data_IF_667049784072
#
_entry.id   IF_667049784072
#
_cell.length_a   1.000
_cell.length_b   1.000
_cell.length_c   1.000
_cell.angle_alpha   90.00
_cell.angle_beta   90.00
_cell.angle_gamma   90.00
#
_symmetry.space_group_name_H-M   'P 1'
#
loop_
_entity.id
_entity.type
_entity.pdbx_description
1 polymer ?
#
# COMPACT_ATOMS: atom_id res chain seq x y z
N UNK A 1 22.09 6.29 -32.98
CA UNK A 1 21.63 6.16 -31.56
C UNK A 1 22.84 5.19 -31.05
N UNK A 2 23.10 5.91 -29.92
CA UNK A 2 24.09 5.46 -29.56
C UNK A 2 23.80 4.34 -28.35
N UNK A 3 22.81 4.38 -27.67
CA UNK A 3 22.11 3.54 -26.69
C UNK A 3 20.33 2.96 -27.31
N UNK A 4 20.04 1.67 -27.04
CA UNK A 4 18.37 1.23 -27.53
C UNK A 4 17.44 2.34 -26.82
N UNK A 5 18.09 2.53 -25.79
CA UNK A 5 17.24 3.92 -24.99
C UNK A 5 17.09 5.14 -25.65
N UNK A 6 17.95 5.24 -26.38
CA UNK A 6 17.35 6.69 -27.34
C UNK A 6 16.24 6.49 -28.18
N UNK A 7 15.74 5.60 -28.38
CA UNK A 7 14.51 4.77 -29.11
C UNK A 7 13.55 5.54 -28.50
N UNK A 8 13.55 5.28 -26.80
CA UNK A 8 12.45 5.79 -26.12
C UNK A 8 11.43 4.57 -26.21
N UNK A 9 11.89 3.31 -25.94
CA UNK A 9 10.84 2.43 -26.03
C UNK A 9 11.11 1.30 -25.41
N UNK A 10 9.71 1.18 -24.31
CA UNK A 10 9.82 0.16 -22.90
C UNK A 10 8.99 -0.78 -22.95
N UNK A 11 9.04 -1.59 -22.38
CA UNK A 11 8.10 -2.44 -21.93
C UNK A 11 7.45 -2.48 -20.29
N UNK A 12 6.69 -2.23 -19.69
CA UNK A 12 6.24 -2.07 -17.89
C UNK A 12 5.29 -3.05 -17.57
N UNK A 13 5.88 -4.06 -17.06
CA UNK A 13 4.39 -4.63 -16.59
C UNK A 13 4.27 -4.41 -15.04
N UNK A 14 2.95 -4.32 -14.92
CA UNK A 14 2.47 -4.06 -13.00
C UNK A 14 1.52 -5.06 -12.62
N UNK A 15 2.29 -5.29 -11.58
CA UNK A 15 0.64 -5.77 -10.83
C UNK A 15 0.40 -5.70 -9.67
N UNK A 16 -0.56 -6.48 -9.06
CA UNK A 16 -0.81 -5.94 -7.89
C UNK A 16 -0.13 -6.17 -6.35
N UNK A 17 -1.34 -6.32 -5.32
CA UNK A 17 -0.53 -7.34 -4.07
C UNK A 17 -0.11 -8.51 -3.80
N UNK A 18 0.95 -8.61 -3.50
CA UNK A 18 1.55 -9.97 -3.77
C UNK A 18 1.65 -10.51 -2.15
N UNK A 19 0.99 -11.06 -1.65
CA UNK A 19 1.22 -11.84 -0.16
C UNK A 19 1.36 -13.08 -0.67
N UNK A 20 3.01 -13.62 -0.15
CA UNK A 20 3.60 -15.09 -0.80
C UNK A 20 3.63 -15.70 0.41
N UNK A 21 3.36 -16.73 0.69
CA UNK A 21 3.36 -17.92 1.15
C UNK A 21 3.90 -19.40 1.40
N UNK A 22 4.32 -19.44 0.06
CA UNK A 22 4.30 -21.24 -0.87
C UNK A 22 4.72 -20.92 -2.27
N UNK A 23 5.87 -21.70 -2.57
CA UNK A 23 5.97 -21.61 -3.56
C UNK A 23 5.59 -21.71 -4.83
N UNK A 24 5.98 -20.89 -5.82
CA UNK A 24 5.23 -20.86 -7.30
C UNK A 24 5.97 -21.75 -8.33
N UNK A 25 7.13 -22.12 -7.48
CA UNK A 25 8.02 -22.86 -9.09
C UNK A 25 7.47 -24.08 -9.25
N UNK A 26 6.74 -25.19 -8.05
CA UNK A 26 5.60 -26.13 -8.69
C UNK A 26 4.77 -26.52 -9.84
N UNK A 27 3.88 -25.01 -9.91
CA UNK A 27 2.88 -24.98 -11.22
C UNK A 27 3.30 -24.99 -12.10
N UNK A 28 2.87 -25.72 -12.98
CA UNK A 28 3.00 -25.85 -14.54
C UNK A 28 2.00 -25.68 -15.88
N UNK A 29 0.87 -25.25 -15.21
CA UNK A 29 -0.22 -24.96 -15.50
C UNK A 29 0.25 -23.99 -16.61
N UNK A 30 -0.74 -24.03 -17.75
CA UNK A 30 -0.52 -23.60 -19.21
C UNK A 30 -0.97 -22.06 -18.75
N UNK A 31 -2.15 -21.95 -18.15
CA UNK A 31 -2.46 -20.45 -17.95
C UNK A 31 -1.51 -19.70 -17.18
N UNK A 32 -0.74 -20.84 -16.38
CA UNK A 32 0.10 -20.00 -14.84
C UNK A 32 1.85 -20.05 -15.69
N UNK A 33 2.12 -20.35 -16.39
CA UNK A 33 3.07 -20.18 -17.02
C UNK A 33 3.26 -19.41 -18.06
N UNK A 34 2.10 -18.29 -18.65
CA UNK A 34 1.67 -17.96 -19.79
C UNK A 34 2.21 -16.08 -18.71
N UNK A 35 1.29 -16.03 -17.63
CA UNK A 35 1.63 -14.63 -16.87
C UNK A 35 3.18 -14.89 -16.36
N UNK A 36 3.97 -15.90 -16.38
CA UNK A 36 5.72 -15.69 -16.26
C UNK A 36 5.99 -15.24 -17.43
N UNK A 37 5.92 -15.58 -18.57
CA UNK A 37 6.42 -15.35 -19.68
C UNK A 37 5.87 -13.42 -20.04
N UNK A 38 4.51 -13.75 -19.85
CA UNK A 38 4.73 -12.11 -19.99
C UNK A 38 5.17 -11.36 -19.34
N UNK A 39 5.39 -11.61 -17.75
CA UNK A 39 6.74 -10.50 -17.13
C UNK A 39 8.08 -10.47 -17.75
N UNK A 40 8.81 -12.06 -17.84
CA UNK A 40 9.79 -12.18 -18.28
C UNK A 40 9.92 -11.52 -19.46
N UNK A 41 8.89 -11.60 -20.44
CA UNK A 41 9.03 -10.44 -21.39
C UNK A 41 9.17 -9.01 -21.53
N UNK A 42 8.69 -8.34 -20.32
CA UNK A 42 8.92 -6.91 -20.01
C UNK A 42 10.20 -6.39 -20.24
N UNK A 43 10.42 -5.09 -19.77
CA UNK A 43 11.52 -4.70 -19.91
C UNK A 43 12.09 -4.43 -18.31
N UNK A 44 10.93 -4.10 -17.61
CA UNK A 44 10.84 -4.00 -16.04
C UNK A 44 9.18 -4.56 -15.84
N UNK A 45 9.30 -5.34 -14.84
CA UNK A 45 8.13 -6.38 -13.84
C UNK A 45 8.13 -5.83 -12.72
N UNK A 46 7.19 -5.37 -12.20
CA UNK A 46 7.13 -4.91 -11.15
C UNK A 46 6.09 -4.99 -9.89
N UNK A 47 5.67 -5.84 -8.59
CA UNK A 47 4.87 -6.13 -7.76
C UNK A 47 4.93 -4.92 -6.52
N UNK A 48 4.08 -5.18 -5.94
CA UNK A 48 3.67 -4.75 -4.35
C UNK A 48 3.91 -6.21 -3.59
N UNK A 49 5.22 -5.69 -2.84
CA UNK A 49 5.54 -7.35 -1.99
C UNK A 49 5.19 -6.78 -0.76
N UNK A 50 3.86 -6.97 -0.46
CA UNK A 50 2.85 -7.01 0.55
C UNK A 50 3.30 -8.32 1.96
N UNK A 51 4.19 -8.08 2.56
CA UNK A 51 4.20 -8.50 3.44
C UNK A 51 6.01 -8.32 4.47
N UNK A 52 6.51 -8.83 5.53
CA UNK A 52 7.59 -8.48 6.28
C UNK A 52 8.69 -10.21 5.73
N UNK A 53 9.50 -9.23 4.90
CA UNK A 53 10.69 -10.80 4.47
C UNK A 53 11.40 -11.43 5.49
N UNK A 54 11.07 -12.18 6.00
CA UNK A 54 11.97 -12.80 7.14
C UNK A 54 12.29 -14.02 7.70
N UNK A 55 13.69 -14.18 7.96
CA UNK A 55 13.96 -15.50 8.69
C UNK A 55 13.27 -15.77 10.04
N UNK A 56 12.58 -16.77 10.58
CA UNK A 56 12.63 -17.25 11.85
C UNK A 56 13.08 -16.11 12.86
N UNK A 57 14.14 -16.14 13.58
CA UNK A 57 14.59 -15.15 14.09
C UNK A 57 15.21 -13.66 13.73
N UNK A 58 14.50 -12.97 12.74
CA UNK A 58 14.53 -11.99 12.50
C UNK A 58 13.10 -10.83 13.15
N UNK A 59 13.71 -9.67 13.76
CA UNK A 59 12.69 -9.15 14.00
C UNK A 59 11.46 -9.50 15.36
N UNK A 60 11.11 -8.94 16.06
CA UNK A 60 9.94 -9.31 16.76
C UNK A 60 8.93 -9.24 16.39
N UNK A 61 7.74 -9.61 16.86
CA UNK A 61 6.14 -9.12 16.15
C UNK A 61 6.09 -7.71 16.78
N UNK A 62 5.32 -6.83 16.18
CA UNK A 62 4.56 -6.00 16.42
C UNK A 62 3.07 -6.37 16.59
N UNK A 63 2.34 -5.61 17.36
CA UNK A 63 0.52 -6.11 17.22
C UNK A 63 0.17 -5.44 15.68
N UNK A 64 -0.21 -6.53 15.15
CA UNK A 64 -0.92 -6.54 13.73
C UNK A 64 -2.59 -6.51 13.64
N UNK A 65 -2.76 -6.02 13.14
CA UNK A 65 -4.30 -6.31 12.64
C UNK A 65 -4.92 -7.37 11.47
N UNK A 66 -5.52 -7.84 11.17
CA UNK A 66 -5.89 -9.11 10.19
C UNK A 66 -4.72 -10.19 10.25
N UNK A 67 -3.96 -10.68 9.22
CA UNK A 67 -3.24 -11.23 9.32
C UNK A 67 -1.60 -11.03 9.33
N UNK A 68 -0.67 -11.39 10.47
CA UNK A 68 0.31 -11.21 10.06
C UNK A 68 1.18 -12.04 9.25
N UNK A 69 1.52 -10.56 7.70
CA UNK A 69 2.09 -11.25 6.70
C UNK A 69 3.54 -11.28 6.60
N UNK A 70 3.98 -12.61 6.83
CA UNK A 70 5.13 -13.26 6.60
C UNK A 70 6.02 -14.01 5.63
N UNK A 71 7.05 -13.60 5.09
CA UNK A 71 7.73 -14.14 3.53
C UNK A 71 8.67 -15.06 3.90
N UNK A 72 9.19 -15.61 4.20
CA UNK A 72 9.85 -16.74 3.90
C UNK A 72 11.29 -16.30 2.65
N UNK A 73 12.48 -15.80 2.88
CA UNK A 73 13.28 -14.72 1.95
C UNK A 73 13.48 -16.41 0.49
N UNK A 74 13.45 -17.31 0.84
CA UNK A 74 13.79 -18.43 -0.07
C UNK A 74 12.81 -18.12 -1.39
N UNK A 75 11.12 -17.33 -1.01
CA UNK A 75 9.97 -17.07 -2.17
C UNK A 75 10.69 -15.89 -3.30
N UNK A 76 11.50 -15.36 -2.64
CA UNK A 76 11.97 -14.23 -3.19
C UNK A 76 12.66 -14.54 -4.91
N UNK A 77 13.35 -15.85 -4.56
CA UNK A 77 13.45 -16.46 -6.01
C UNK A 77 12.32 -16.96 -7.12
N UNK A 78 11.32 -17.27 -6.14
CA UNK A 78 10.26 -17.88 -6.81
C UNK A 78 9.54 -16.72 -7.38
N UNK A 79 9.23 -15.03 -6.65
CA UNK A 79 9.07 -13.95 -7.70
C UNK A 79 9.70 -13.64 -8.88
N UNK A 80 11.17 -13.76 -8.83
CA UNK A 80 12.33 -13.63 -9.78
C UNK A 80 12.30 -14.95 -10.56
N UNK A 81 11.57 -15.81 -10.76
CA UNK A 81 11.28 -16.60 -11.35
C UNK A 81 9.90 -16.57 -11.81
N UNK A 82 9.20 -16.05 -11.11
CA UNK A 82 7.78 -15.03 -11.80
C UNK A 82 8.54 -14.26 -12.96
N UNK A 83 9.10 -13.98 -13.11
CA UNK A 83 9.98 -11.96 -14.14
C UNK A 83 10.08 -11.01 -13.41
N UNK A 84 9.38 -10.98 -11.85
CA UNK A 84 9.56 -10.00 -11.19
C UNK A 84 10.92 -9.33 -11.19
N UNK A 85 11.44 -8.12 -10.97
CA UNK A 85 12.69 -7.16 -10.95
C UNK A 85 12.23 -6.23 -10.52
N UNK A 86 11.50 -5.31 -9.69
CA UNK A 86 11.06 -4.39 -8.64
C UNK A 86 10.03 -4.94 -7.85
N UNK A 87 10.24 -4.34 -6.68
CA UNK A 87 9.26 -4.55 -5.90
C UNK A 87 8.66 -3.16 -4.85
N UNK A 88 8.04 -2.78 -4.57
CA UNK A 88 7.32 -1.82 -3.46
C UNK A 88 7.60 -2.36 -2.10
N UNK A 89 8.13 -1.80 -1.36
CA UNK A 89 8.28 -2.32 0.07
C UNK A 89 7.45 -1.49 1.17
N UNK A 90 6.36 -0.27 0.47
CA UNK A 90 6.05 0.51 1.05
C UNK A 90 4.59 0.07 1.21
N UNK A 91 4.18 -0.97 2.61
CA UNK A 91 3.13 -1.08 2.36
C UNK A 91 2.53 -1.05 4.04
N UNK A 92 1.45 -1.45 4.34
CA UNK A 92 0.19 -1.41 6.23
C UNK A 92 1.51 -2.62 6.53
N UNK A 93 2.07 -3.35 5.86
CA UNK A 93 2.71 -5.25 6.68
C UNK A 93 4.27 -5.19 6.77
N UNK A 94 4.70 -4.18 6.08
CA UNK A 94 6.57 -4.80 6.22
C UNK A 94 6.96 -4.13 7.58
N UNK A 95 5.95 -3.89 8.38
CA UNK A 95 6.53 -3.67 10.25
C UNK A 95 5.80 -4.50 10.60
N UNK A 96 4.95 -5.86 10.52
CA UNK A 96 4.35 -6.42 11.32
C UNK A 96 5.74 -7.24 12.08
N UNK A 97 6.98 -7.10 12.06
CA UNK A 97 7.68 -7.78 13.33
C UNK A 97 8.61 -6.74 12.93
N UNK A 98 8.34 -5.26 13.79
CA UNK A 98 8.82 -4.49 13.83
C UNK A 98 10.23 -3.71 13.31
N UNK A 99 10.42 -2.71 13.68
CA UNK A 99 12.02 -1.68 13.12
C UNK A 99 13.04 -3.08 12.24
N UNK A 100 13.29 -4.00 13.10
CA UNK A 100 14.14 -5.15 12.87
C UNK A 100 13.95 -6.40 12.03
N UNK A 101 12.47 -6.66 11.61
CA UNK A 101 11.98 -7.09 10.68
C UNK A 101 12.03 -6.87 9.31
N UNK A 102 11.79 -5.28 9.30
CA UNK A 102 11.45 -4.81 7.82
C UNK A 102 13.29 -4.09 8.09
N UNK A 103 13.92 -3.96 8.56
CA UNK A 103 15.71 -3.91 8.03
C UNK A 103 15.84 -5.35 7.58
N UNK A 104 15.37 -6.14 8.23
CA UNK A 104 15.91 -7.54 7.93
C UNK A 104 14.99 -8.04 6.39
N UNK A 105 13.74 -7.21 6.20
CA UNK A 105 13.06 -7.67 4.76
C UNK A 105 14.07 -6.98 3.74
N UNK A 106 14.62 -5.61 3.81
CA UNK A 106 15.70 -4.85 3.02
C UNK A 106 16.58 -5.58 2.83
N UNK A 107 17.25 -6.04 3.95
CA UNK A 107 18.96 -7.10 3.77
C UNK A 107 18.58 -8.36 2.77
N UNK A 108 16.99 -8.89 2.97
CA UNK A 108 16.62 -10.10 2.22
C UNK A 108 16.45 -9.80 0.66
N UNK A 109 15.90 -8.46 0.36
CA UNK A 109 15.05 -7.99 -1.02
C UNK A 109 16.21 -7.72 -1.45
N UNK A 110 17.76 -6.99 -1.37
CA UNK A 110 18.57 -6.93 -1.51
C UNK A 110 19.35 -7.69 -2.06
N UNK A 111 19.74 -8.95 -1.27
CA UNK A 111 20.66 -9.85 -1.28
C UNK A 111 20.25 -10.49 -2.41
N UNK A 112 18.68 -10.57 -2.64
CA UNK A 112 17.92 -11.46 -3.50
C UNK A 112 18.22 -10.95 -5.12
N UNK A 113 18.87 -9.09 -4.96
CA UNK A 113 19.13 -8.44 -6.41
C UNK A 113 17.47 -7.92 -6.83
N UNK A 114 16.61 -7.77 -5.98
CA UNK A 114 15.64 -7.11 -5.91
C UNK A 114 15.79 -5.62 -6.09
N UNK A 115 15.29 -4.68 -7.36
CA UNK A 115 15.18 -3.21 -7.34
C UNK A 115 14.11 -3.19 -6.14
N UNK A 116 14.14 -2.22 -5.21
CA UNK A 116 13.13 -1.60 -3.97
C UNK A 116 13.25 -0.21 -3.57
N UNK A 117 11.86 0.14 -3.36
CA UNK A 117 11.73 1.18 -2.49
C UNK A 117 10.74 1.54 -2.27
N UNK A 118 10.48 2.28 -0.86
CA UNK A 118 9.21 2.58 -0.20
C UNK A 118 9.61 2.19 1.77
N UNK A 119 10.52 1.78 2.01
CA UNK A 119 10.70 0.79 3.05
C UNK A 119 12.91 1.77 3.51
N UNK A 120 13.38 2.55 4.34
CA UNK A 120 14.61 2.51 4.57
C UNK A 120 14.52 2.73 6.43
N UNK A 121 15.94 2.64 6.26
CA UNK A 121 16.57 2.94 7.39
C UNK A 121 16.48 3.65 8.30
N UNK A 122 16.36 5.45 7.67
CA UNK A 122 15.22 6.46 8.05
C UNK A 122 14.93 7.06 7.27
N UNK A 123 14.44 8.11 6.93
CA UNK A 123 13.10 8.96 6.22
C UNK A 123 13.70 8.87 4.47
N UNK A 124 14.93 10.06 4.47
CA UNK A 124 15.49 9.64 3.44
C UNK A 124 15.98 8.10 2.19
N UNK A 125 16.52 7.33 3.23
CA UNK A 125 16.46 6.05 2.52
C UNK A 125 15.37 5.29 2.43
N UNK A 126 13.73 5.52 2.82
CA UNK A 126 12.87 5.16 2.81
C UNK A 126 12.09 5.70 1.09
N UNK A 127 12.31 7.21 1.35
CA UNK A 127 12.04 7.94 0.31
C UNK A 127 12.77 7.81 -1.37
N UNK A 128 13.79 7.35 -0.98
CA UNK A 128 14.92 7.72 -2.48
C UNK A 128 14.60 6.65 -3.40
N UNK A 129 14.62 6.49 -5.23
CA UNK A 129 13.97 5.69 -5.71
C UNK A 129 15.29 4.66 -6.03
N UNK A 130 14.52 3.47 -5.96
CA UNK A 130 15.12 1.79 -6.51
C UNK A 130 15.51 2.69 -8.11
N UNK A 131 16.75 1.71 -8.61
CA UNK A 131 16.70 2.18 -10.37
C UNK A 131 17.22 0.62 -10.89
N UNK A 132 16.18 0.39 -11.52
CA UNK A 132 16.56 -0.97 -12.51
C UNK A 132 16.88 -0.19 -14.01
N UNK A 133 18.38 -0.65 -14.44
CA UNK A 133 18.71 -0.64 -15.68
C UNK A 133 18.41 -1.46 -16.97
N UNK A 134 17.58 -1.70 -17.79
CA UNK A 134 17.21 -2.04 -18.62
C UNK A 134 17.70 -1.85 -20.24
N UNK A 135 17.34 -2.63 -21.75
CA UNK A 135 17.59 -1.95 -23.08
C UNK A 135 16.98 -0.89 -22.93
N UNK A 136 15.57 -0.78 -22.69
CA UNK A 136 14.18 0.30 -22.75
C UNK A 136 15.31 1.70 -22.20
N UNK A 137 16.17 1.33 -21.21
CA UNK A 137 16.76 2.66 -20.25
C UNK A 137 16.63 2.37 -18.56
N UNK A 138 16.88 3.71 -17.76
CA UNK A 138 16.59 3.39 -16.72
C UNK A 138 15.56 3.61 -16.46
N UNK A 139 14.94 2.74 -15.47
CA UNK A 139 13.66 3.25 -14.60
C UNK A 139 13.59 3.07 -13.29
N UNK A 140 12.98 4.34 -12.75
CA UNK A 140 13.06 4.49 -11.25
C UNK A 140 11.96 3.97 -10.30
N UNK A 141 12.01 3.29 -9.38
CA UNK A 141 10.61 3.41 -8.89
C UNK A 141 10.84 4.00 -7.43
N UNK A 142 9.93 4.75 -7.31
CA UNK A 142 9.18 5.35 -6.27
C UNK A 142 8.16 4.70 -5.08
N UNK A 143 8.24 4.39 -3.74
CA UNK A 143 7.20 3.72 -3.21
C UNK A 143 6.95 4.23 -1.68
N UNK A 144 5.29 4.93 -2.01
CA UNK A 144 4.61 5.25 -0.65
C UNK A 144 3.59 4.51 0.09
N UNK A 145 2.90 4.69 0.80
CA UNK A 145 1.73 4.37 1.89
C UNK A 145 1.24 5.08 2.39
N UNK A 146 -0.07 5.26 2.51
CA UNK A 146 -0.97 5.95 3.18
C UNK A 146 -1.68 5.50 4.69
N UNK A 147 -1.57 4.26 4.30
CA UNK A 147 -1.77 3.74 5.98
C UNK A 147 -0.87 3.47 6.56
N UNK A 148 -0.87 3.97 8.01
CA UNK A 148 0.55 4.11 8.92
C UNK A 148 -0.36 4.40 10.20
N UNK A 149 0.32 3.43 11.01
CA UNK A 149 0.50 3.85 12.69
C UNK A 149 1.80 4.98 13.11
N UNK A 150 1.76 6.22 13.82
CA UNK A 150 2.30 6.77 13.87
C UNK A 150 4.53 6.38 13.81
N UNK A 151 4.53 5.12 14.79
CA UNK A 151 5.20 4.69 14.76
C UNK A 151 6.17 3.62 13.44
N UNK A 152 5.26 3.43 12.62
CA UNK A 152 5.49 2.88 11.10
C UNK A 152 6.29 4.11 10.05
N UNK A 153 5.83 4.98 10.10
CA UNK A 153 6.54 6.09 9.04
C UNK A 153 7.78 6.54 9.47
N UNK A 154 8.78 6.13 8.62
CA UNK A 154 10.16 6.78 8.44
C UNK A 154 11.23 7.93 9.66
N UNK A 155 11.61 8.23 10.03
CA UNK A 155 11.71 9.46 10.71
C UNK A 155 13.09 10.09 9.97
N UNK A 156 13.51 11.04 9.87
CA UNK A 156 14.76 12.01 9.01
C UNK A 156 15.50 11.71 10.65
N UNK A 157 16.95 11.75 10.52
CA UNK A 157 17.92 11.77 11.39
C UNK A 157 17.82 13.78 11.97
N UNK A 158 18.15 13.71 13.21
CA UNK A 158 18.19 14.74 13.97
C UNK A 158 19.37 15.52 13.86
N UNK A 159 19.87 16.52 14.86
CA UNK A 159 20.77 16.74 15.53
C UNK A 159 21.47 15.84 16.37
N UNK A 160 21.09 15.19 16.91
CA UNK A 160 21.88 14.59 18.15
C UNK A 160 20.98 12.79 17.90
N UNK A 161 20.25 12.56 17.23
CA UNK A 161 19.52 11.20 16.95
C UNK A 161 19.52 10.75 15.74
N UNK A 162 19.94 9.33 15.53
CA UNK A 162 19.69 8.80 14.27
C UNK A 162 17.64 8.58 14.26
N UNK A 163 17.82 8.82 12.29
CA UNK A 163 16.19 8.57 12.07
C UNK A 163 15.81 7.46 12.53
N UNK A 164 14.78 7.15 12.25
CA UNK A 164 14.08 5.84 12.65
C UNK A 164 13.81 5.04 11.50
N UNK A 165 13.74 3.81 11.48
CA UNK A 165 13.76 2.75 10.26
C UNK A 165 12.08 3.01 9.97
N UNK A 166 11.67 2.73 9.25
CA UNK A 166 10.01 2.77 8.45
C UNK A 166 9.71 3.26 6.87
N UNK A 167 8.94 3.05 7.11
CA UNK A 167 8.22 3.48 5.48
C UNK A 167 7.88 4.52 4.88
N UNK A 168 7.92 5.35 3.82
CA UNK A 168 7.77 6.55 3.45
C UNK A 168 6.30 6.48 2.99
N UNK A 169 5.95 7.54 3.48
CA UNK A 169 4.30 7.95 3.86
C UNK A 169 4.15 9.06 2.95
N UNK A 170 2.86 8.73 2.22
CA UNK A 170 1.73 9.88 2.02
C UNK A 170 0.89 10.11 2.71
N UNK A 171 0.49 10.54 4.03
CA UNK A 171 -0.27 10.94 4.89
C UNK A 171 -1.29 11.48 4.36
N UNK A 172 -2.70 11.85 4.88
CA UNK A 172 -3.79 12.64 4.61
C UNK A 172 -4.63 13.15 6.30
N UNK A 173 -4.91 13.91 5.79
CA UNK A 173 -6.11 14.48 6.60
C UNK A 173 -7.63 14.25 6.52
N UNK A 174 -8.43 14.52 7.12
CA UNK A 174 -9.80 13.90 6.94
C UNK A 174 -10.65 15.27 7.43
N UNK A 175 -11.41 16.11 6.89
CA UNK A 175 -12.85 16.90 7.10
C UNK A 175 -14.18 16.44 7.31
N UNK A 176 -14.75 16.15 8.16
CA UNK A 176 -16.32 15.82 8.38
C UNK A 176 -17.10 16.79 8.51
N UNK A 177 -17.85 16.82 7.47
CA UNK A 177 -18.66 18.31 6.99
C UNK A 177 -20.27 17.74 7.68
N UNK A 178 -20.75 18.82 8.59
CA UNK A 178 -22.12 18.70 9.29
C UNK A 178 -23.06 19.57 8.98
N UNK A 179 -24.58 19.51 8.70
CA UNK A 179 -25.23 20.39 8.42
C UNK A 179 -25.55 21.50 9.72
N UNK A 180 -26.05 22.62 9.68
CA UNK A 180 -25.86 23.14 11.23
C UNK A 180 -26.75 22.25 12.68
N UNK A 181 -27.69 21.50 12.10
CA UNK A 181 -28.23 20.97 13.32
C UNK A 181 -27.98 19.83 14.19
N UNK A 182 -26.91 18.66 12.94
CA UNK A 182 -25.86 17.49 13.31
C UNK A 182 -24.97 18.32 13.86
N UNK A 183 -24.13 19.45 13.54
CA UNK A 183 -23.08 20.11 14.46
C UNK A 183 -23.63 20.05 15.66
N UNK A 184 -24.86 21.07 16.27
CA UNK A 184 -24.88 21.65 17.24
C UNK A 184 -25.46 20.14 18.07
N UNK A 185 -25.52 19.27 17.64
CA UNK A 185 -25.79 17.52 18.42
C UNK A 185 -24.61 17.25 18.73
N UNK A 186 -23.97 16.97 17.53
CA UNK A 186 -22.27 16.37 17.71
C UNK A 186 -22.00 17.37 19.48
N UNK A 187 -22.07 18.99 19.07
CA UNK A 187 -21.47 19.66 20.14
C UNK A 187 -22.07 19.42 21.37
N UNK A 188 -23.01 19.37 21.28
CA UNK A 188 -23.77 18.76 23.04
C UNK A 188 -23.66 17.50 23.04
N UNK A 189 -23.27 16.48 22.41
CA UNK A 189 -23.05 15.18 22.93
C UNK A 189 -20.98 15.16 23.22
N UNK A 190 -20.39 16.22 22.55
CA UNK A 190 -19.27 16.42 22.81
C UNK A 190 -18.97 16.73 24.28
N UNK A 191 -19.66 17.76 24.22
CA UNK A 191 -19.67 18.64 25.96
C UNK A 191 -20.63 17.68 27.46
N UNK A 192 -21.37 17.03 26.78
CA UNK A 192 -22.60 16.33 27.91
C UNK A 192 -21.60 14.78 28.14
N UNK A 193 -20.64 14.41 27.29
CA UNK A 193 -19.57 13.24 27.57
C UNK A 193 -18.82 13.86 28.17
N UNK A 194 -18.21 15.47 28.00
CA UNK A 194 -16.81 15.66 28.41
C UNK A 194 -15.82 15.39 27.81
N UNK A 195 -16.00 15.41 26.11
CA UNK A 195 -14.72 14.90 25.69
C UNK A 195 -13.91 16.20 25.49
N UNK A 196 -14.70 17.66 25.59
CA UNK A 196 -14.03 19.21 25.29
C UNK A 196 -13.06 19.44 26.30
N UNK A 197 -13.86 18.67 27.30
CA UNK A 197 -13.00 19.03 29.10
C UNK A 197 -11.34 18.17 28.89
N UNK A 198 -12.02 16.76 28.32
CA UNK A 198 -10.95 16.34 28.02
C UNK A 198 -9.61 16.81 27.38
N UNK A 199 -9.96 17.16 26.20
CA UNK A 199 -9.09 18.44 25.28
C UNK A 199 -8.51 19.25 26.25
N UNK A 200 -9.62 20.03 26.31
CA UNK A 200 -8.56 21.30 27.72
C UNK A 200 -8.10 20.74 28.35
N UNK A 201 -8.25 19.42 29.38
CA UNK A 201 -7.30 19.13 29.81
C UNK A 201 -5.82 18.46 29.28
N UNK A 202 -5.75 18.07 27.85
CA UNK A 202 -4.86 17.74 26.93
C UNK A 202 -3.93 18.57 27.25
N UNK A 203 -4.67 19.66 26.44
CA UNK A 203 -3.77 21.02 26.86
C UNK A 203 -3.38 21.70 27.85
N UNK A 204 -3.49 21.48 28.71
CA UNK A 204 -2.77 21.68 30.00
C UNK A 204 -1.80 21.06 30.42
N UNK A 205 -1.62 19.78 29.71
CA UNK A 205 -0.19 18.72 29.70
C UNK A 205 0.68 18.81 28.96
N UNK A 206 1.03 17.50 28.22
CA UNK A 206 2.77 17.64 27.61
C UNK A 206 2.77 17.82 26.20
N UNK A 207 1.08 17.84 25.77
CA UNK A 207 0.57 18.15 24.59
C UNK A 207 0.78 18.74 23.86
N UNK A 208 0.96 19.45 22.33
CA UNK A 208 1.03 20.27 21.59
C UNK A 208 -0.62 20.93 21.41
N UNK A 209 -0.73 21.81 21.36
CA UNK A 209 -1.81 22.30 20.54
C UNK A 209 -1.98 21.82 19.21
N UNK A 210 -1.06 21.29 18.28
CA UNK A 210 -1.54 20.63 16.94
C UNK A 210 -1.77 18.95 17.34
N UNK A 211 -1.28 18.31 18.53
CA UNK A 211 -2.13 16.98 19.22
C UNK A 211 -2.84 16.86 19.44
N UNK A 212 -3.60 17.95 20.47
CA UNK A 212 -4.92 18.23 21.16
C UNK A 212 -5.93 18.82 20.23
N UNK A 213 -5.35 19.37 18.92
CA UNK A 213 -6.62 19.87 18.16
C UNK A 213 -7.10 20.91 18.30
N UNK A 214 -8.37 21.76 17.10
CA UNK A 214 -8.53 23.03 17.40
C UNK A 214 -10.11 23.12 18.24
N UNK A 215 -10.14 23.92 18.81
CA UNK A 215 -11.90 24.07 19.44
C UNK A 215 -12.04 25.89 18.42
N UNK A 216 -13.60 26.10 17.81
CA UNK A 216 -13.86 26.75 17.31
C UNK A 216 -14.83 26.47 17.21
N UNK A 217 -15.41 28.07 17.34
CA UNK A 217 -17.47 28.01 17.24
C UNK A 217 -18.04 26.96 15.70
N UNK A 218 -16.77 27.00 14.72
CA UNK A 218 -17.03 26.16 13.85
C UNK A 218 -16.69 24.98 13.41
N UNK A 219 -15.77 24.62 14.34
CA UNK A 219 -15.03 23.48 14.27
C UNK A 219 -15.00 22.72 15.39
N UNK A 220 -14.86 21.28 15.76
CA UNK A 220 -14.66 20.36 16.78
C UNK A 220 -14.08 19.52 16.31
N UNK A 221 -13.10 18.87 17.56
CA UNK A 221 -12.47 18.08 17.48
C UNK A 221 -13.12 16.67 18.23
N UNK A 222 -13.64 15.68 17.87
CA UNK A 222 -14.81 14.65 18.09
C UNK A 222 -14.01 13.22 17.98
N UNK A 223 -14.03 12.60 18.68
CA UNK A 223 -13.21 11.39 19.22
C UNK A 223 -11.43 11.30 18.29
N UNK A 224 -10.74 12.62 17.86
CA UNK A 224 -9.62 12.48 17.30
C UNK A 224 -10.00 12.79 15.51
N UNK A 225 -11.10 13.11 15.28
CA UNK A 225 -11.60 13.14 14.16
C UNK A 225 -12.22 15.02 14.14
N UNK A 226 -11.76 15.35 12.78
CA UNK A 226 -12.53 16.58 12.71
C UNK A 226 -13.50 16.97 12.11
N UNK A 227 -14.52 17.81 12.71
CA UNK A 227 -15.86 18.02 12.33
C UNK A 227 -15.76 19.42 12.01
N UNK A 228 -16.92 20.39 10.83
CA UNK A 228 -16.80 21.25 10.75
C UNK A 228 -18.29 21.84 9.84
N UNK A 229 -18.93 22.77 10.14
CA UNK A 229 -20.24 22.98 10.16
C UNK A 229 -20.41 23.75 8.36
N UNK A 230 -21.18 23.24 7.86
CA UNK A 230 -21.42 23.83 6.02
C UNK A 230 -22.58 23.18 5.81
N UNK A 231 -22.77 22.53 4.03
CA UNK A 231 -24.07 22.01 3.60
C UNK A 231 -23.85 20.16 3.83
N UNK A 232 -24.69 19.90 4.46
CA UNK A 232 -24.78 18.96 4.40
C UNK A 232 -23.99 17.82 4.83
N UNK A 233 -24.00 16.37 4.95
CA UNK A 233 -23.09 15.55 4.80
C UNK A 233 -21.68 15.08 3.90
N UNK A 234 -20.49 15.73 4.41
CA UNK A 234 -19.41 15.47 3.42
C UNK A 234 -18.23 14.54 4.18
N UNK A 235 -17.49 13.80 3.46
CA UNK A 235 -16.18 13.60 4.43
C UNK A 235 -15.00 13.93 2.94
N UNK A 236 -14.20 14.71 3.44
CA UNK A 236 -13.21 15.31 2.26
C UNK A 236 -12.28 14.62 2.57
N UNK A 237 -11.03 14.47 1.90
CA UNK A 237 -9.70 13.86 2.39
C UNK A 237 -8.56 14.93 1.23
N UNK A 238 -7.59 15.54 2.44
CA UNK A 238 -6.37 16.16 2.00
C UNK A 238 -4.85 15.79 2.10
N UNK A 239 -3.92 15.80 0.92
CA UNK A 239 -3.06 15.25 1.31
C UNK A 239 -2.19 16.33 2.52
N UNK A 240 -1.51 15.39 3.13
CA UNK A 240 -0.73 16.22 4.23
C UNK A 240 0.83 16.81 2.83
N UNK A 241 0.91 18.34 3.29
CA UNK A 241 1.65 19.33 2.09
C UNK A 241 3.20 18.75 2.84
N UNK A 242 3.50 18.48 3.78
CA UNK A 242 5.04 18.00 4.13
C UNK A 242 5.40 16.74 3.01
N UNK A 243 4.56 15.63 3.36
CA UNK A 243 4.35 14.24 2.79
C UNK A 243 4.93 14.15 1.38
N UNK A 244 3.53 15.42 0.82
CA UNK A 244 3.50 15.86 -0.88
C UNK A 244 4.79 16.19 -1.35
N UNK A 245 4.94 17.56 -0.64
CA UNK A 245 6.30 18.37 -1.15
C UNK A 245 7.80 17.05 -1.12
N UNK A 246 7.77 16.30 -0.16
CA UNK A 246 9.00 15.45 -0.02
C UNK A 246 8.82 14.56 -1.43
N UNK A 247 7.46 13.68 -1.84
CA UNK A 247 7.60 13.08 -2.73
C UNK A 247 7.69 13.16 -4.00
N UNK A 248 7.30 14.56 -4.45
CA UNK A 248 8.03 15.42 -5.31
C UNK A 248 8.93 15.45 -5.57
N UNK A 249 9.80 15.78 -4.35
CA UNK A 249 11.28 16.50 -4.61
C UNK A 249 11.87 15.23 -5.18
N UNK A 250 11.40 14.25 -4.61
CA UNK A 250 11.99 12.50 -5.33
C UNK A 250 12.12 12.61 -6.05
N UNK A 251 10.31 12.50 -6.88
CA UNK A 251 9.98 12.41 -8.17
C UNK A 251 10.59 13.47 -9.19
N UNK A 252 11.18 14.33 -9.23
CA UNK A 252 12.08 15.22 -9.37
C UNK A 252 13.31 15.10 -9.61
N UNK A 253 14.03 14.12 -8.81
CA UNK A 253 15.29 13.93 -9.04
C UNK A 253 15.37 12.70 -9.47
N UNK A 254 14.46 11.42 -9.43
CA UNK A 254 13.97 10.53 -10.18
C UNK A 254 14.26 10.80 -11.42
N UNK A 255 13.24 11.69 -12.18
CA UNK A 255 13.38 12.55 -13.62
C UNK A 255 14.53 12.64 -13.94
N UNK A 256 15.71 13.33 -13.29
CA UNK A 256 16.13 13.68 -14.09
C UNK A 256 17.78 12.75 -13.59
N UNK A 257 18.02 11.84 -13.46
CA UNK A 257 18.36 10.24 -13.17
C UNK A 257 17.64 8.88 -14.13
N UNK A 258 16.77 8.87 -14.31
CA UNK A 258 16.01 8.05 -15.34
C UNK A 258 15.25 8.15 -16.49
N UNK A 259 15.00 7.48 -17.38
CA UNK A 259 14.62 7.93 -18.67
C UNK A 259 12.84 7.51 -18.49
N UNK A 260 12.77 6.28 -17.40
CA UNK A 260 11.24 6.07 -16.66
C UNK A 260 10.72 6.30 -15.48
N UNK A 261 9.65 6.53 -14.67
CA UNK A 261 9.53 6.66 -13.37
C UNK A 261 8.47 6.22 -13.13
N UNK A 262 8.41 4.84 -12.22
CA UNK A 262 6.81 4.46 -11.52
C UNK A 262 7.04 4.76 -10.06
N UNK A 263 5.69 5.23 -10.27
CA UNK A 263 5.34 5.61 -8.66
C UNK A 263 4.24 4.46 -8.40
N UNK A 264 4.42 3.85 -7.07
CA UNK A 264 3.73 2.91 -6.24
C UNK A 264 2.94 3.56 -5.11
N UNK A 265 1.60 3.70 -4.81
CA UNK A 265 0.83 3.99 -3.23
C UNK A 265 0.37 2.80 -3.04
N UNK A 266 0.45 2.22 -1.84
CA UNK A 266 -0.17 1.23 -1.32
C UNK A 266 -0.97 2.47 -0.21
N UNK A 267 -2.35 2.51 -0.30
CA UNK A 267 -3.79 3.29 0.29
C UNK A 267 -5.16 2.13 0.49
N UNK A 268 -5.54 2.27 1.28
CA UNK A 268 -6.68 1.60 1.71
C UNK A 268 -7.81 2.73 2.08
N UNK A 269 -7.63 3.90 1.61
CA UNK A 269 -8.56 5.04 1.83
C UNK A 269 -9.35 5.36 0.79
N UNK A 270 -11.35 5.26 0.90
CA UNK A 270 -11.99 5.21 -0.30
C UNK A 270 -12.35 6.13 0.03
N UNK A 271 -13.21 7.44 -1.33
CA UNK A 271 -13.94 8.26 -1.35
C UNK A 271 -15.22 8.27 -0.86
N UNK A 272 -16.31 9.42 0.07
CA UNK A 272 -17.10 9.47 0.66
C UNK A 272 -18.30 8.08 -0.57
N UNK A 273 -18.60 9.00 -1.94
CA UNK A 273 -18.85 8.68 -2.53
C UNK A 273 -18.66 6.92 -3.21
N UNK A 274 -17.56 6.18 -3.21
CA UNK A 274 -17.32 4.60 -3.29
C UNK A 274 -18.06 4.32 -2.28
N UNK A 275 -18.05 4.90 -0.81
CA UNK A 275 -18.67 3.98 0.31
C UNK A 275 -20.28 4.01 0.36
N UNK A 276 -20.41 5.62 -0.06
CA UNK A 276 -22.50 5.34 -0.07
C UNK A 276 -22.99 4.34 -0.57
N UNK A 277 -22.40 4.17 -1.63
CA UNK A 277 -22.99 2.80 -2.53
C UNK A 277 -22.41 1.10 -2.66
N UNK A 278 -20.99 1.40 -1.80
CA UNK A 278 -20.98 -0.21 -1.52
C UNK A 278 -21.59 -0.83 -0.69
N UNK A 279 -22.35 -1.45 -0.69
CA UNK A 279 -23.06 -2.71 0.25
C UNK A 279 -21.69 -3.53 1.49
N UNK A 280 -20.22 -3.60 0.67
CA UNK A 280 -19.66 -4.12 1.69
C UNK A 280 -18.14 -3.72 1.31
N UNK A 281 -16.80 -3.83 1.68
CA UNK A 281 -15.46 -3.12 1.22
C UNK A 281 -15.29 -3.73 -0.25
N UNK A 282 -15.56 -4.96 -0.27
CA UNK A 282 -15.20 -6.03 -1.77
C UNK A 282 -15.54 -5.05 -2.69
N UNK A 283 -16.84 -4.32 -2.69
CA UNK A 283 -17.55 -3.28 -3.54
C UNK A 283 -17.78 -2.40 -3.44
N UNK A 284 -15.93 -1.48 -3.16
CA UNK A 284 -15.78 0.02 -3.33
C UNK A 284 -15.45 0.05 -4.58
N UNK A 285 -16.02 1.44 -4.88
CA UNK A 285 -15.49 1.67 -6.18
C UNK A 285 -14.70 2.53 -6.55
N UNK A 286 -13.98 3.47 -5.45
CA UNK A 286 -13.28 4.70 -5.87
C UNK A 286 -12.11 4.89 -4.16
N UNK A 287 -11.35 5.10 -4.93
CA UNK A 287 -10.02 5.69 -4.17
C UNK A 287 -10.25 6.95 -3.48
N UNK A 288 -9.82 7.59 -2.34
CA UNK A 288 -9.99 8.50 -1.87
C UNK A 288 -9.13 9.91 -2.62
N UNK A 289 -9.76 10.98 -2.35
CA UNK A 289 -9.80 12.26 -3.34
C UNK A 289 -8.17 12.27 -3.33
N UNK A 290 -7.42 12.74 -1.87
CA UNK A 290 -6.22 12.93 -1.55
C UNK A 290 -5.13 12.04 -2.71
N UNK A 291 -5.68 10.76 -2.40
CA UNK A 291 -4.69 9.66 -3.52
C UNK A 291 -4.64 10.09 -4.97
N UNK A 292 -5.89 10.11 -5.28
CA UNK A 292 -6.28 10.74 -7.04
C UNK A 292 -5.91 11.95 -7.27
N UNK A 293 -5.96 12.84 -6.62
CA UNK A 293 -5.09 14.15 -6.62
C UNK A 293 -3.57 14.18 -6.88
N UNK A 294 -2.86 13.09 -5.22
CA UNK A 294 -1.95 12.80 -5.90
C UNK A 294 -1.02 12.70 -7.44
N UNK A 295 -1.94 11.42 -7.40
CA UNK A 295 -1.42 10.77 -8.78
C UNK A 295 -1.26 11.33 -9.91
N UNK A 296 -2.22 12.11 -10.00
CA UNK A 296 -2.19 13.56 -11.07
C UNK A 296 -0.67 14.32 -10.64
N UNK A 297 -0.96 14.90 -9.67
CA UNK A 297 0.15 15.45 -9.42
C UNK A 297 1.99 14.83 -8.85
N UNK A 298 1.50 13.50 -9.13
CA UNK A 298 2.60 12.87 -9.44
C UNK A 298 3.06 12.85 -10.89
N UNK A 299 2.02 12.43 -11.24
CA UNK A 299 2.38 13.01 -12.89
C UNK A 299 2.82 13.91 -13.49
N UNK A 300 2.21 14.97 -13.44
CA UNK A 300 2.78 16.85 -13.71
C UNK A 300 3.88 16.57 -13.03
N UNK A 301 4.92 15.82 -11.90
CA UNK A 301 5.78 16.12 -11.20
C UNK A 301 7.39 15.26 -12.15
N UNK A 302 6.96 14.35 -13.23
CA UNK A 302 7.53 13.48 -14.13
C UNK A 302 7.30 12.16 -13.89
N UNK A 303 6.49 11.72 -12.96
CA UNK A 303 6.12 10.34 -13.18
C UNK A 303 5.39 9.80 -14.78
N UNK A 304 6.20 8.87 -15.28
CA UNK A 304 5.36 7.93 -16.26
C UNK A 304 4.47 6.96 -16.01
N UNK A 305 3.97 6.02 -15.26
CA UNK A 305 3.26 5.23 -14.95
C UNK A 305 2.93 5.36 -12.86
N UNK A 306 2.00 5.28 -12.29
CA UNK A 306 1.43 5.30 -11.73
C UNK A 306 0.36 4.42 -10.80
N UNK A 307 0.79 3.28 -10.20
CA UNK A 307 0.34 2.67 -9.82
C UNK A 307 -0.15 2.16 -8.34
N UNK A 308 -1.40 2.18 -8.26
CA UNK A 308 -1.95 1.57 -6.79
C UNK A 308 -2.05 0.47 -6.29
N UNK A 309 -2.19 0.02 -4.96
CA UNK A 309 -2.45 -1.16 -4.16
C UNK A 309 -2.91 -1.25 -2.95
N UNK A 310 -3.40 -1.94 -2.51
CA UNK A 310 -3.90 -2.30 -0.85
C UNK A 310 -5.32 -2.43 -0.90
N UNK A 311 -6.05 -1.78 -2.09
CA UNK A 311 -7.90 -1.99 -1.91
C UNK A 311 -8.09 -3.65 -1.90
N UNK A 312 -6.85 -4.60 -2.57
CA UNK A 312 -7.24 -5.79 -2.79
C UNK A 312 -8.26 -6.24 -3.57
N UNK A 313 -9.31 -5.26 -4.35
CA UNK A 313 -9.85 -5.31 -5.32
C UNK A 313 -9.29 -4.47 -6.67
N UNK A 314 -9.84 -4.84 -8.27
CA UNK A 314 -9.17 -3.33 -8.75
C UNK A 314 -10.26 -2.45 -9.18
N UNK A 315 -9.64 -1.61 -9.06
CA UNK A 315 -10.11 -0.04 -9.30
C UNK A 315 -10.28 0.53 -10.50
N UNK A 316 -10.93 1.84 -11.06
CA UNK A 316 -10.42 2.31 -12.09
C UNK A 316 -9.34 2.66 -13.23
N UNK A 317 -9.04 2.61 -14.22
CA UNK A 317 -7.92 2.96 -14.80
C UNK A 317 -7.78 4.18 -15.35
N UNK A 318 -6.76 5.54 -15.37
CA UNK A 318 -6.87 6.69 -16.32
C UNK A 318 -6.29 6.91 -16.95
N UNK A 319 -5.93 7.33 -18.22
CA UNK A 319 -4.87 8.17 -18.92
C UNK A 319 -4.77 9.79 -18.27
N UNK A 320 -3.97 10.14 -17.96
CA UNK A 320 -3.67 11.79 -17.60
C UNK A 320 -2.25 12.33 -18.37
N UNK A 321 -2.76 13.18 -18.91
CA UNK A 321 -1.60 13.58 -20.13
C UNK A 321 -0.75 12.35 -20.72
N UNK A 322 -1.44 11.36 -21.34
CA UNK A 322 -0.61 10.36 -22.19
C UNK A 322 -0.19 9.59 -21.00
N UNK A 323 0.09 9.39 -19.70
CA UNK A 323 0.78 8.82 -19.09
C UNK A 323 -1.26 7.12 -18.05
N UNK A 324 -0.53 6.48 -17.65
CA UNK A 324 -1.21 5.42 -17.09
C UNK A 324 -1.15 5.73 -15.63
N UNK A 325 -2.65 5.46 -15.02
CA UNK A 325 -2.86 6.04 -13.78
C UNK A 325 -3.86 4.86 -13.32
N UNK A 326 -3.47 3.68 -12.25
CA UNK A 326 -4.26 2.61 -11.87
C UNK A 326 -4.47 2.50 -10.50
N UNK A 327 -5.52 2.94 -10.32
CA UNK A 327 -6.47 2.82 -8.84
C UNK A 327 -6.30 1.97 -8.05
N UNK A 328 -6.41 0.96 -8.59
CA UNK A 328 -5.65 -0.44 -8.20
C UNK A 328 -6.02 -1.71 -9.20
N UNK A 329 -4.82 -2.14 -8.93
CA UNK A 329 -4.70 -3.57 -9.87
C UNK A 329 -5.03 -4.84 -9.05
N UNK A 330 -5.32 -4.82 -7.81
CA UNK A 330 -6.15 -6.05 -7.13
C UNK A 330 -5.10 -7.09 -6.15
N UNK A 331 -5.46 -7.91 -6.17
CA UNK A 331 -4.36 -8.76 -6.14
C UNK A 331 -3.21 -9.54 -7.10
N UNK A 332 -2.19 -9.47 -6.92
CA UNK A 332 -1.45 -10.58 -8.33
C UNK A 332 -1.45 -12.00 -7.76
N UNK A 333 -0.84 -12.28 -6.47
CA UNK A 333 -0.50 -13.17 -5.81
C UNK A 333 -1.14 -13.40 -4.41
N UNK A 334 -2.20 -13.89 -3.62
CA UNK A 334 -3.30 -13.90 -2.59
C UNK A 334 -3.11 -14.66 -1.66
N UNK A 335 -2.26 -15.32 -1.26
CA UNK A 335 -1.71 -16.59 -0.43
C UNK A 335 -1.81 -16.08 1.15
N UNK A 336 -2.97 -15.20 1.57
CA UNK A 336 -2.88 -14.83 2.73
C UNK A 336 -3.30 -15.87 3.73
N UNK A 337 -3.83 -16.92 3.43
CA UNK A 337 -4.39 -17.87 4.13
C UNK A 337 -3.83 -18.84 4.26
N UNK A 338 -2.64 -19.16 4.08
CA UNK A 338 -1.25 -20.11 3.98
C UNK A 338 -0.32 -19.84 4.84
N UNK A 339 -0.14 -18.73 5.87
CA UNK A 339 0.83 -18.19 6.57
C UNK A 339 1.16 -19.26 7.52
N UNK A 340 2.53 -19.78 7.59
CA UNK A 340 2.79 -20.94 8.69
C UNK A 340 2.96 -20.60 9.97
N UNK A 341 3.30 -18.82 10.81
CA UNK A 341 3.47 -18.59 12.02
C UNK A 341 2.76 -17.34 11.82
N UNK A 342 1.97 -17.69 13.30
CA UNK A 342 1.00 -16.88 13.96
C UNK A 342 1.28 -16.47 15.08
N UNK A 343 1.62 -15.19 15.27
CA UNK A 343 1.67 -14.87 17.10
C UNK A 343 0.64 -14.82 17.82
N UNK A 344 0.86 -15.47 19.20
CA UNK A 344 0.21 -15.63 20.11
C UNK A 344 -0.93 -14.69 20.55
N UNK A 345 -0.50 -13.71 20.50
CA UNK A 345 -1.48 -12.19 20.69
C UNK A 345 -2.38 -12.64 19.62
N UNK A 346 -1.96 -12.78 18.21
CA UNK A 346 -3.15 -13.07 17.09
C UNK A 346 -4.53 -14.41 17.23
N UNK A 347 -3.81 -14.97 17.94
CA UNK A 347 -5.03 -15.99 18.64
C UNK A 347 -6.16 -15.20 19.64
N UNK A 348 -5.51 -14.91 20.47
CA UNK A 348 -6.11 -14.42 21.34
C UNK A 348 -7.61 -13.39 20.71
N UNK A 349 -7.44 -12.75 19.64
CA UNK A 349 -8.07 -11.68 18.86
C UNK A 349 -9.13 -12.94 18.59
N UNK A 350 -9.41 -14.02 18.36
CA UNK A 350 -10.40 -15.26 18.30
C UNK A 350 -10.49 -16.30 19.04
N UNK A 351 -10.57 -15.88 20.34
CA UNK A 351 -10.77 -16.93 21.79
C UNK A 351 -10.09 -17.84 21.66
N UNK A 352 -9.02 -17.94 21.04
CA UNK A 352 -8.08 -19.44 20.97
C UNK A 352 -6.69 -18.93 22.19
N UNK A 353 -6.39 -20.08 22.50
CA UNK A 353 -5.13 -19.86 23.38
C UNK A 353 -3.66 -19.89 22.61
N UNK A 354 -2.99 -19.85 23.53
CA UNK A 354 -1.27 -20.55 22.80
C UNK A 354 -1.15 -21.48 22.40
N UNK A 355 -1.92 -22.51 22.68
CA UNK A 355 -1.69 -23.81 21.89
C UNK A 355 -1.96 -24.18 20.43
N UNK A 356 -3.12 -22.81 20.08
CA UNK A 356 -3.61 -22.94 18.87
C UNK A 356 -2.45 -22.97 17.77
N UNK A 357 -3.14 -23.72 16.48
CA UNK A 357 -2.20 -23.60 15.47
C UNK A 357 -2.63 -22.40 14.44
N UNK A 358 -1.69 -22.24 13.21
CA UNK A 358 -1.57 -21.41 12.38
C UNK A 358 -3.35 -21.67 11.70
N UNK A 359 -3.62 -22.84 11.61
CA UNK A 359 -5.18 -23.25 11.11
C UNK A 359 -6.10 -23.18 11.93
N UNK A 360 -5.99 -23.18 13.00
CA UNK A 360 -7.36 -22.82 13.79
C UNK A 360 -7.51 -21.64 13.91
N UNK A 361 -6.56 -20.61 13.90
CA UNK A 361 -6.46 -18.85 13.70
C UNK A 361 -7.19 -18.60 12.54
N UNK A 362 -7.07 -19.19 11.43
CA UNK A 362 -7.09 -19.10 9.60
C UNK A 362 -8.87 -19.49 9.59
N UNK A 363 -9.09 -20.52 10.61
CA UNK A 363 -10.24 -21.17 10.47
C UNK A 363 -11.50 -20.20 11.06
N UNK A 364 -10.76 -19.76 12.40
CA UNK A 364 -11.66 -18.36 12.87
C UNK A 364 -11.56 -17.45 12.45
N UNK A 365 -10.75 -16.52 12.12
CA UNK A 365 -10.63 -15.20 11.46
C UNK A 365 -11.19 -15.55 9.87
N UNK A 366 -11.75 -16.52 9.52
CA UNK A 366 -12.49 -16.31 8.11
C UNK A 366 -14.20 -17.18 8.52
N UNK A 367 -14.39 -17.41 9.77
CA UNK A 367 -15.70 -18.09 10.05
C UNK A 367 -15.38 -19.15 8.46
N UNK A 368 -14.51 -20.02 8.69
CA UNK A 368 -14.29 -21.26 7.39
C UNK A 368 -14.81 -21.00 5.85
N UNK A 369 -14.46 -19.36 5.63
CA UNK A 369 -14.77 -18.30 4.72
C UNK A 369 -15.85 -17.78 4.23
N UNK A 370 -16.36 -17.51 5.33
CA UNK A 370 -17.99 -16.84 5.43
C UNK A 370 -17.53 -15.25 5.60
N UNK A 371 -16.36 -14.76 6.05
CA UNK A 371 -16.14 -14.18 6.52
C UNK A 371 -14.66 -13.07 5.68
N UNK A 372 -14.66 -11.65 5.65
CA UNK A 372 -13.60 -11.33 5.22
C UNK A 372 -13.31 -11.99 3.78
N UNK A 373 -11.81 -11.89 3.37
CA UNK A 373 -11.71 -12.20 1.95
C UNK A 373 -12.57 -13.18 1.31
N UNK A 374 -12.62 -14.58 2.15
CA UNK A 374 -13.06 -15.98 1.49
C UNK A 374 -14.77 -15.43 0.99
N UNK A 375 -15.49 -14.39 1.75
CA UNK A 375 -16.90 -14.47 1.18
C UNK A 375 -17.25 -13.64 0.47
N UNK A 376 -16.13 -13.20 -0.38
CA UNK A 376 -16.86 -11.84 -1.44
C UNK A 376 -15.57 -12.35 -2.65
N UNK A 377 -16.37 -12.70 -3.64
CA UNK A 377 -15.40 -12.74 -4.98
C UNK A 377 -14.77 -11.43 -5.46
N UNK A 378 -14.88 -10.60 -4.87
CA UNK A 378 -14.11 -9.14 -6.08
C UNK A 378 -12.66 -9.29 -5.58
N UNK A 379 -11.97 -9.84 -4.40
CA UNK A 379 -10.73 -10.36 -3.99
C UNK A 379 -10.34 -11.20 -4.92
N UNK A 380 -11.04 -12.14 -5.20
CA UNK A 380 -10.53 -12.88 -6.25
C UNK A 380 -10.58 -12.86 -7.65
N UNK A 381 -10.68 -11.73 -8.10
CA UNK A 381 -10.64 -11.10 -9.44
C UNK A 381 -9.79 -10.16 -9.72
N UNK A 382 -8.86 -9.99 -10.32
CA UNK A 382 -7.84 -9.27 -10.41
C UNK A 382 -7.49 -8.83 -11.61
N UNK A 383 -6.57 -7.84 -12.20
CA UNK A 383 -5.53 -7.57 -13.03
C UNK A 383 -4.23 -7.13 -12.95
N UNK A 384 -3.41 -7.76 -13.66
CA UNK A 384 -2.05 -7.14 -14.22
C UNK A 384 -2.22 -6.59 -15.13
N UNK A 385 -1.03 -5.86 -15.88
CA UNK A 385 -1.13 -4.93 -16.60
C UNK A 385 0.06 -5.12 -17.45
N UNK A 386 0.57 -4.82 -18.84
CA UNK A 386 1.45 -4.35 -19.35
C UNK A 386 1.73 -3.34 -20.35
N UNK A 387 2.32 -2.21 -19.85
CA UNK A 387 2.52 -0.61 -20.33
C UNK A 387 3.20 -0.70 -21.40
N UNK A 388 3.08 -0.42 -22.70
CA UNK A 388 3.99 -0.06 -23.54
C UNK A 388 4.60 1.38 -24.42
N UNK A 389 5.50 1.79 -24.06
CA UNK A 389 5.72 3.02 -24.99
C UNK A 389 6.54 2.90 -26.08
N UNK A 390 6.46 3.94 -27.23
CA UNK A 390 6.97 3.92 -27.74
C UNK A 390 7.81 5.49 -28.55
N UNK A 391 8.86 5.63 -28.92
CA UNK A 391 9.01 7.00 -29.29
C UNK A 391 8.52 7.98 -27.74
N UNK A 392 9.44 7.76 -26.54
CA UNK A 392 8.64 8.30 -25.44
C UNK A 392 7.29 8.40 -25.07
N UNK A 393 6.00 7.69 -25.57
CA UNK A 393 4.85 8.28 -25.51
C UNK A 393 3.92 6.92 -25.37
N UNK A 394 3.26 6.78 -24.13
CA UNK A 394 1.96 5.33 -24.15
C UNK A 394 1.22 5.05 -25.31
N UNK A 395 1.98 4.09 -26.00
CA UNK A 395 1.42 3.36 -26.77
C UNK A 395 0.46 2.53 -26.92
N UNK A 396 0.09 1.95 -25.85
CA UNK A 396 -1.06 1.06 -25.48
C UNK A 396 -0.84 0.32 -23.80
N UNK A 397 -1.78 0.31 -23.12
CA UNK A 397 -1.94 -0.79 -21.99
C UNK A 397 -2.78 -2.12 -22.10
N UNK A 398 -1.88 -2.90 -21.94
CA UNK A 398 -2.56 -4.61 -22.43
C UNK A 398 -3.25 -4.66 -21.23
N UNK A 399 -4.47 -5.03 -20.68
CA UNK A 399 -4.74 -5.81 -19.04
C UNK A 399 -5.32 -7.04 -19.41
N UNK A 400 -4.91 -7.70 -18.32
CA UNK A 400 -4.82 -9.35 -18.54
C UNK A 400 -5.68 -9.82 -17.09
N UNK A 401 -6.79 -10.02 -17.09
CA UNK A 401 -7.93 -10.77 -16.13
C UNK A 401 -7.20 -12.08 -15.00
N UNK A 402 -6.97 -12.00 -13.88
CA UNK A 402 -6.34 -13.11 -12.76
C UNK A 402 -7.74 -13.00 -12.26
N UNK A 403 -7.98 -14.95 -12.08
CA UNK A 403 -8.31 -15.63 -11.48
C UNK A 403 -7.76 -16.17 -10.31
N UNK A 404 -7.99 -16.09 -9.19
CA UNK A 404 -7.04 -16.09 -7.79
C UNK A 404 -8.20 -17.77 -7.54
N UNK A 405 -9.35 -18.51 -8.28
CA UNK A 405 -9.47 -19.40 -7.26
C UNK A 405 -10.63 -19.17 -6.32
N UNK A 406 -11.95 -18.28 -6.33
CA UNK A 406 -12.68 -17.98 -5.38
C UNK A 406 -13.49 -19.25 -4.81
N UNK A 407 -13.73 -19.28 -3.67
CA UNK A 407 -14.48 -20.75 -3.03
C UNK A 407 -13.86 -22.11 -2.98
N UNK A 408 -12.47 -22.46 -3.82
CA UNK A 408 -11.24 -23.28 -3.73
C UNK A 408 -10.71 -22.98 -2.54
N UNK A 409 -10.09 -24.58 -2.08
CA UNK A 409 -9.16 -24.86 -0.64
C UNK A 409 -8.17 -23.73 -0.53
N UNK A 410 -7.67 -23.56 -0.07
CA UNK A 410 -7.18 -22.77 0.68
C UNK A 410 -5.26 -22.95 0.33
N UNK A 411 -5.33 -24.37 -0.22
CA UNK A 411 -3.74 -24.91 -1.07
C UNK A 411 -4.32 -24.97 -2.36
N UNK A 412 -5.58 -24.57 -3.17
CA UNK A 412 -5.47 -24.52 -4.52
C UNK A 412 -6.23 -23.24 -5.09
N UNK A 413 -6.16 -22.19 -4.07
CA UNK A 413 -6.20 -20.03 -4.56
C UNK A 413 -4.85 -19.58 -3.89
N UNK A 414 -5.13 -18.28 -4.57
CA UNK A 414 -4.19 -17.14 -4.52
C UNK A 414 -3.03 -17.69 -5.16
#
# INVERSE_FOLDING_TARGET
MIYDSEAGNISIALTGDTMLSRRLTPFTEAPYLAIKDILEGADAAFTNLEGTVRAPEDGTQDPTEGTPMTIPPSLLDDLKWMGVNMVSTANNHVTDFGQDGLLASLRHVEAAGLVHSGSGAHLTAAQKPGYLDTKGGRVALLSANSFFKPWNRASPHGPDLKGRPGVNIIGYNETHTLPEDAFADLSAIDQGLGFDKDIARRRQGFFSDKEVGGAGNSEITFLGKKFVEGDGFAVDTFINGMDEADNLRWISEARRQSDWVVFSLHCHAYSQRGADTAANAADMEELADFARAFARRAIDAGVDVFVCHGPHISLGVEVYEGKPIFYSLGNFIFQNDTVTSVPVESFSRFDLDHLATPADFLDARSDGGKKGFGAHENYWHSIFSLCRFADGKLDGVELYPLDLGFGLSRSQRG
#
